data_IF_586045854475
#
_entry.id   IF_586045854475
#
_cell.length_a   1.000
_cell.length_b   1.000
_cell.length_c   1.000
_cell.angle_alpha   90.00
_cell.angle_beta   90.00
_cell.angle_gamma   90.00
#
_symmetry.space_group_name_H-M   'P 1'
#
loop_
_entity.id
_entity.type
_entity.pdbx_description
1 polymer ?
#
# COMPACT_ATOMS: atom_id res chain seq x y z
N UNK A 1 63.97 -60.04 20.04
CA UNK A 1 62.85 -59.11 20.16
C UNK A 1 63.28 -58.31 18.60
N UNK A 2 63.12 -58.49 17.47
CA UNK A 2 63.95 -57.88 16.52
C UNK A 2 63.18 -56.66 15.98
N UNK A 3 63.90 -55.53 16.22
CA UNK A 3 63.70 -54.26 16.42
C UNK A 3 63.52 -53.90 14.55
N UNK A 4 62.38 -53.34 14.45
CA UNK A 4 61.83 -53.03 13.27
C UNK A 4 62.86 -51.27 12.48
N UNK A 5 63.70 -51.51 11.79
CA UNK A 5 64.19 -50.35 11.46
C UNK A 5 63.39 -49.19 10.99
N UNK A 6 63.08 -48.04 12.26
CA UNK A 6 61.98 -47.22 11.42
C UNK A 6 62.29 -46.73 10.46
N UNK A 7 63.49 -45.92 9.77
CA UNK A 7 63.92 -45.73 8.93
C UNK A 7 63.22 -46.26 7.42
N UNK A 8 63.52 -47.77 7.60
CA UNK A 8 63.25 -48.73 6.35
C UNK A 8 62.11 -48.48 5.83
N UNK A 9 60.79 -48.88 7.15
CA UNK A 9 59.09 -48.61 7.63
C UNK A 9 58.47 -47.62 6.88
N UNK A 10 58.95 -46.63 7.05
CA UNK A 10 58.63 -45.43 6.44
C UNK A 10 59.01 -44.86 4.98
N UNK A 11 60.19 -45.67 4.27
CA UNK A 11 60.54 -45.39 3.30
C UNK A 11 59.53 -46.22 2.21
N UNK A 12 59.50 -47.46 2.80
CA UNK A 12 58.03 -48.25 2.06
C UNK A 12 56.71 -47.97 2.13
N UNK A 13 56.23 -47.00 3.13
CA UNK A 13 54.74 -46.48 2.96
C UNK A 13 54.97 -45.05 2.25
N UNK A 14 55.90 -44.54 2.36
CA UNK A 14 55.90 -43.06 0.99
C UNK A 14 55.95 -43.68 -0.40
N UNK A 15 56.77 -44.63 -0.51
CA UNK A 15 56.82 -44.98 -2.12
C UNK A 15 55.42 -45.91 -2.35
N UNK A 16 54.74 -46.59 -1.71
CA UNK A 16 53.18 -47.20 -1.99
C UNK A 16 52.86 -45.95 -1.88
N UNK A 17 52.59 -45.01 -1.11
CA UNK A 17 51.46 -43.51 -1.34
C UNK A 17 51.79 -43.26 -2.88
N UNK A 18 52.92 -42.42 -3.10
CA UNK A 18 53.57 -42.07 -3.89
C UNK A 18 53.12 -42.68 -5.73
N UNK A 19 53.24 -44.39 -5.57
CA UNK A 19 52.82 -45.32 -6.60
C UNK A 19 51.47 -45.55 -6.64
N UNK A 20 50.88 -45.28 -5.74
CA UNK A 20 48.89 -45.40 -5.49
C UNK A 20 48.35 -44.00 -5.99
N UNK A 21 49.13 -43.02 -5.80
CA UNK A 21 48.70 -41.47 -6.33
C UNK A 21 49.17 -40.95 -7.57
N UNK A 22 49.56 -41.82 -8.48
CA UNK A 22 50.43 -41.44 -9.65
C UNK A 22 49.49 -42.30 -10.99
N UNK A 23 48.94 -43.81 -10.29
CA UNK A 23 48.22 -44.62 -10.88
C UNK A 23 46.49 -43.71 -11.08
N UNK A 24 45.93 -43.07 -9.73
CA UNK A 24 44.81 -42.62 -9.63
C UNK A 24 44.69 -41.68 -10.77
N UNK A 25 45.31 -40.48 -10.88
CA UNK A 25 46.07 -39.34 -11.86
C UNK A 25 46.34 -40.06 -12.87
N UNK A 26 46.52 -41.19 -13.39
CA UNK A 26 46.69 -41.61 -14.69
C UNK A 26 44.97 -42.34 -15.24
N UNK A 27 44.54 -42.63 -14.47
CA UNK A 27 42.88 -43.01 -14.65
C UNK A 27 42.16 -42.01 -14.77
N UNK A 28 42.36 -40.84 -14.85
CA UNK A 28 41.56 -39.58 -14.78
C UNK A 28 41.28 -39.35 -16.19
N UNK A 29 40.78 -39.67 -17.15
CA UNK A 29 40.27 -39.42 -18.86
C UNK A 29 39.96 -37.61 -18.53
N UNK A 30 41.08 -36.88 -18.45
CA UNK A 30 40.32 -35.09 -18.36
C UNK A 30 39.43 -35.12 -19.85
N UNK A 31 38.48 -34.88 -19.68
CA UNK A 31 37.35 -34.96 -20.95
C UNK A 31 37.95 -33.41 -21.76
N UNK A 32 38.77 -33.22 -22.44
CA UNK A 32 39.03 -31.85 -23.20
C UNK A 32 37.88 -31.35 -23.50
N UNK A 33 36.87 -30.92 -22.67
CA UNK A 33 35.58 -30.48 -23.78
C UNK A 33 35.33 -28.96 -23.52
N UNK A 34 35.49 -27.78 -24.64
CA UNK A 34 35.10 -26.55 -24.21
C UNK A 34 33.81 -26.51 -23.53
N UNK A 35 33.04 -26.37 -22.64
CA UNK A 35 31.42 -26.22 -22.20
C UNK A 35 30.90 -25.03 -23.56
N UNK A 36 30.09 -25.77 -23.88
CA UNK A 36 29.49 -25.20 -24.57
C UNK A 36 27.98 -24.63 -23.69
N UNK A 37 27.15 -23.63 -23.85
CA UNK A 37 25.55 -23.61 -23.11
C UNK A 37 24.83 -24.03 -24.60
N UNK A 38 24.11 -24.74 -23.71
CA UNK A 38 23.11 -25.33 -24.69
C UNK A 38 21.91 -23.91 -24.86
N UNK A 39 21.86 -23.50 -25.74
CA UNK A 39 21.44 -22.24 -26.63
C UNK A 39 19.93 -22.07 -26.18
N UNK A 40 19.26 -23.38 -26.33
CA UNK A 40 17.57 -23.39 -25.89
C UNK A 40 17.47 -23.34 -24.48
N UNK A 41 18.55 -24.43 -23.86
CA UNK A 41 18.09 -24.04 -22.20
C UNK A 41 18.31 -22.85 -21.68
N UNK A 42 19.48 -22.19 -22.15
CA UNK A 42 19.31 -20.48 -21.96
C UNK A 42 18.57 -19.75 -22.77
N UNK A 43 18.22 -19.58 -23.53
CA UNK A 43 16.88 -18.90 -24.04
C UNK A 43 15.51 -19.31 -23.18
N UNK A 44 15.48 -20.33 -22.73
CA UNK A 44 13.98 -21.16 -21.68
C UNK A 44 14.23 -20.54 -20.20
N UNK A 45 15.71 -20.77 -19.94
CA UNK A 45 16.24 -19.84 -18.15
C UNK A 45 15.53 -18.67 -18.35
N UNK A 46 15.85 -17.58 -19.75
CA UNK A 46 16.13 -16.60 -19.68
C UNK A 46 14.43 -15.79 -19.54
N UNK A 47 13.10 -16.71 -20.78
CA UNK A 47 12.20 -16.50 -20.01
C UNK A 47 11.23 -16.68 -19.10
N UNK A 48 11.94 -17.85 -18.44
CA UNK A 48 11.23 -18.13 -17.27
C UNK A 48 11.43 -17.05 -16.77
N UNK A 49 12.71 -16.45 -15.93
CA UNK A 49 13.47 -15.45 -15.01
C UNK A 49 12.95 -14.16 -15.78
N UNK A 50 12.41 -13.77 -17.30
CA UNK A 50 11.60 -12.19 -17.37
C UNK A 50 9.87 -12.88 -16.79
N UNK A 51 9.34 -14.08 -16.57
CA UNK A 51 7.97 -14.52 -16.45
C UNK A 51 8.42 -14.15 -15.55
N UNK A 52 9.23 -14.27 -14.25
CA UNK A 52 8.90 -14.46 -12.76
C UNK A 52 9.44 -12.85 -12.46
N UNK A 53 10.48 -12.36 -13.14
CA UNK A 53 10.54 -10.89 -12.64
C UNK A 53 9.18 -10.04 -12.98
N UNK A 54 8.39 -10.14 -13.98
CA UNK A 54 7.24 -9.70 -14.09
C UNK A 54 6.08 -9.79 -13.45
N UNK A 55 5.86 -11.54 -12.96
CA UNK A 55 4.67 -11.60 -12.29
C UNK A 55 5.24 -10.79 -10.56
N UNK A 56 6.33 -10.82 -10.33
CA UNK A 56 6.74 -10.52 -8.59
C UNK A 56 6.47 -8.76 -9.22
N UNK A 57 6.91 -8.20 -10.34
CA UNK A 57 6.63 -6.64 -10.45
C UNK A 57 5.17 -6.85 -10.39
N UNK A 58 4.34 -7.28 -10.63
CA UNK A 58 2.54 -7.43 -11.14
C UNK A 58 2.21 -7.55 -9.82
N UNK A 59 2.72 -8.70 -8.83
CA UNK A 59 2.22 -8.70 -7.73
C UNK A 59 2.18 -7.68 -6.41
N UNK A 60 3.51 -6.92 -6.72
CA UNK A 60 4.36 -6.26 -5.72
C UNK A 60 3.05 -4.26 -6.51
N UNK A 61 2.68 -4.90 -7.28
CA UNK A 61 1.94 -3.47 -7.84
C UNK A 61 0.20 -3.50 -7.24
N UNK A 62 -0.15 -5.01 -7.56
CA UNK A 62 -1.01 -5.31 -6.94
C UNK A 62 -1.42 -5.18 -5.26
N UNK A 63 -0.29 -5.69 -4.42
CA UNK A 63 -0.45 -5.12 -3.26
C UNK A 63 -0.11 -4.11 -2.84
N UNK A 64 0.50 -3.16 -3.40
CA UNK A 64 0.74 -1.59 -3.11
C UNK A 64 -1.03 -1.24 -3.80
N UNK A 65 -1.53 -1.20 -4.11
CA UNK A 65 -2.74 -0.74 -4.86
C UNK A 65 -3.98 -1.40 -3.49
N UNK A 66 -3.86 -2.58 -3.19
CA UNK A 66 -5.03 -2.99 -2.18
C UNK A 66 -4.60 -2.40 -1.01
N UNK A 67 -3.17 -2.47 -0.98
CA UNK A 67 -2.64 -1.38 0.43
C UNK A 67 -3.53 -0.14 0.77
N UNK A 68 -3.43 0.87 -0.69
CA UNK A 68 -3.60 2.30 -0.66
C UNK A 68 -5.55 2.08 -0.55
N UNK A 69 -6.12 1.50 -1.14
CA UNK A 69 -7.38 1.87 -1.11
C UNK A 69 -7.49 1.06 0.24
N UNK A 70 -7.13 0.17 0.86
CA UNK A 70 -7.40 -0.24 2.75
C UNK A 70 -6.88 1.30 3.61
N UNK A 71 -5.91 2.04 3.64
CA UNK A 71 -5.49 2.97 4.17
C UNK A 71 -6.28 4.12 3.64
N UNK A 72 -6.80 4.15 2.89
CA UNK A 72 -7.69 5.44 2.62
C UNK A 72 -9.17 4.68 3.00
N UNK A 73 -9.72 3.56 2.57
CA UNK A 73 -11.49 3.50 2.80
C UNK A 73 -11.29 3.12 4.60
N UNK A 74 -10.13 2.28 4.98
CA UNK A 74 -10.99 1.74 6.66
C UNK A 74 -10.71 3.34 7.09
N UNK A 75 -9.86 4.48 7.29
CA UNK A 75 -10.55 5.35 8.24
C UNK A 75 -11.39 6.34 7.81
N UNK A 76 -11.87 6.22 6.42
CA UNK A 76 -12.38 7.10 5.57
C UNK A 76 -13.80 7.31 6.66
N UNK A 77 -14.56 6.21 7.61
CA UNK A 77 -15.77 6.19 7.77
C UNK A 77 -15.03 7.38 9.05
N UNK A 78 -14.01 6.53 10.24
CA UNK A 78 -13.72 7.80 11.22
C UNK A 78 -13.62 8.73 11.37
N UNK A 79 -12.80 9.04 10.26
CA UNK A 79 -12.68 10.55 9.84
C UNK A 79 -13.48 11.44 9.52
N UNK A 80 -15.03 10.80 9.24
CA UNK A 80 -15.89 11.45 8.79
C UNK A 80 -16.86 11.75 9.61
N UNK A 81 -17.08 10.21 10.46
CA UNK A 81 -18.06 10.99 11.79
C UNK A 81 -18.43 11.79 12.06
N UNK A 82 -17.30 12.63 13.21
CA UNK A 82 -17.17 13.61 13.52
C UNK A 82 -17.90 14.70 13.03
N UNK A 83 -17.18 15.21 11.89
CA UNK A 83 -18.07 16.13 11.58
C UNK A 83 -19.69 15.89 10.81
N UNK A 84 -20.00 14.83 10.54
CA UNK A 84 -21.92 14.83 10.64
C UNK A 84 -22.49 14.66 12.16
N UNK A 85 -21.82 14.12 13.22
CA UNK A 85 -22.37 14.52 14.34
C UNK A 85 -22.27 16.13 14.81
N UNK A 86 -21.19 17.12 14.37
CA UNK A 86 -21.01 18.11 14.57
C UNK A 86 -21.93 19.10 13.69
N UNK A 87 -22.42 18.66 12.76
CA UNK A 87 -23.14 19.38 11.91
C UNK A 87 -24.60 19.19 11.71
N UNK A 88 -25.09 17.84 12.62
CA UNK A 88 -25.83 17.68 13.00
C UNK A 88 -26.76 18.74 14.33
N UNK A 89 -25.30 18.70 15.44
CA UNK A 89 -25.79 19.26 16.83
C UNK A 89 -25.78 21.16 16.28
N UNK A 90 -24.87 21.33 15.03
CA UNK A 90 -25.81 22.35 14.97
C UNK A 90 -26.81 22.95 14.50
N UNK A 91 -27.41 21.91 13.39
CA UNK A 91 -28.55 21.84 13.03
C UNK A 91 -29.96 21.97 13.61
N UNK A 92 -29.53 21.18 14.55
CA UNK A 92 -30.29 21.23 15.89
C UNK A 92 -30.20 22.22 16.46
N UNK A 93 -29.37 22.96 16.88
CA UNK A 93 -29.15 24.32 17.75
C UNK A 93 -29.75 25.52 16.62
N UNK A 94 -29.73 25.49 15.66
CA UNK A 94 -30.15 26.44 14.29
C UNK A 94 -31.73 26.22 15.10
N UNK A 95 -32.36 25.01 14.73
CA UNK A 95 -33.56 24.81 14.86
C UNK A 95 -34.77 25.05 15.65
N UNK A 96 -33.68 24.77 16.99
CA UNK A 96 -34.42 25.37 18.63
C UNK A 96 -34.17 26.44 18.83
N UNK A 97 -33.46 27.66 17.62
CA UNK A 97 -33.18 28.96 18.23
C UNK A 97 -32.06 29.30 19.62
N UNK A 98 -30.85 27.91 19.66
CA UNK A 98 -30.44 27.94 20.64
C UNK A 98 -29.47 28.72 20.59
N UNK A 99 -29.04 29.22 22.17
CA UNK A 99 -27.73 30.40 22.48
C UNK A 99 -26.54 30.23 21.86
N UNK A 100 -26.13 28.69 21.85
CA UNK A 100 -24.47 28.56 21.37
C UNK A 100 -24.69 28.05 19.88
N UNK A 101 -25.80 28.59 19.37
CA UNK A 101 -26.13 28.29 17.77
C UNK A 101 -25.03 28.45 16.99
N UNK A 102 -24.06 29.65 17.32
CA UNK A 102 -23.07 29.93 16.51
C UNK A 102 -21.65 29.27 16.80
N UNK A 103 -21.28 28.99 18.11
CA UNK A 103 -20.30 28.17 18.86
C UNK A 103 -20.55 26.80 17.98
N UNK A 104 -21.56 25.90 17.92
CA UNK A 104 -22.19 25.02 17.34
C UNK A 104 -22.01 24.55 15.74
N UNK A 105 -22.35 25.92 15.01
CA UNK A 105 -22.07 26.22 13.40
C UNK A 105 -20.53 26.22 13.11
N UNK A 106 -19.60 27.28 14.20
CA UNK A 106 -18.41 27.39 14.14
C UNK A 106 -17.79 26.21 14.15
N UNK A 107 -17.95 25.19 14.98
CA UNK A 107 -17.48 23.66 15.30
C UNK A 107 -17.82 22.78 14.32
N UNK A 108 -18.73 23.13 13.96
CA UNK A 108 -19.24 22.15 12.80
C UNK A 108 -18.67 22.13 11.33
N UNK A 109 -18.66 23.47 11.35
CA UNK A 109 -17.48 23.90 9.74
C UNK A 109 -15.77 23.68 9.67
N UNK A 110 -15.65 23.81 11.57
CA UNK A 110 -14.49 23.57 11.35
C UNK A 110 -14.01 21.85 11.10
N UNK A 111 -14.88 20.98 11.85
CA UNK A 111 -14.53 20.03 12.00
C UNK A 111 -14.81 19.18 10.35
N UNK A 112 -16.10 19.59 9.34
CA UNK A 112 -15.97 19.58 7.97
C UNK A 112 -14.44 19.65 7.59
N UNK A 113 -13.79 20.67 7.48
CA UNK A 113 -12.58 21.25 6.77
C UNK A 113 -11.69 20.35 7.09
N UNK A 114 -11.51 20.01 8.45
CA UNK A 114 -10.31 19.27 9.22
C UNK A 114 -10.36 18.06 8.60
N UNK A 115 -12.00 17.28 8.49
CA UNK A 115 -12.32 16.06 8.01
C UNK A 115 -12.01 16.08 6.17
N UNK A 116 -12.16 17.24 5.71
CA UNK A 116 -11.96 17.66 4.34
C UNK A 116 -9.92 17.30 4.14
N UNK A 117 -9.69 18.22 4.54
CA UNK A 117 -8.03 18.31 4.98
C UNK A 117 -7.21 16.55 5.00
N UNK A 118 -7.73 15.76 5.58
CA UNK A 118 -7.35 14.28 6.68
C UNK A 118 -7.96 13.51 4.90
N UNK A 119 -8.97 13.64 4.10
CA UNK A 119 -9.24 13.20 3.42
C UNK A 119 -8.21 13.22 2.06
N UNK A 120 -8.21 14.50 2.16
CA UNK A 120 -7.49 15.00 0.48
C UNK A 120 -5.54 14.97 0.69
N UNK A 121 -5.54 14.95 2.05
CA UNK A 121 -3.51 14.16 2.47
C UNK A 121 -3.60 13.03 2.17
N UNK A 122 -4.64 12.35 2.71
CA UNK A 122 -4.69 11.14 1.98
C UNK A 122 -4.76 10.23 0.76
N UNK A 123 -5.57 11.03 0.06
CA UNK A 123 -5.56 10.90 -1.18
C UNK A 123 -4.05 11.40 -1.91
N UNK A 124 -3.39 12.92 -1.32
CA UNK A 124 -2.20 13.05 -2.31
C UNK A 124 -1.54 12.42 -1.75
N UNK A 125 -1.22 11.59 -0.36
CA UNK A 125 -0.21 10.67 0.03
C UNK A 125 -0.12 9.17 -1.02
N UNK A 126 -1.41 8.73 -1.21
CA UNK A 126 -1.50 7.89 -2.27
C UNK A 126 -0.84 7.75 -3.46
N UNK A 127 -1.38 8.76 -4.00
CA UNK A 127 -0.76 9.46 -5.79
C UNK A 127 -1.12 8.21 -6.38
N UNK A 128 -0.31 7.87 -7.31
CA UNK A 128 -0.94 6.98 -8.49
C UNK A 128 -1.26 5.50 -8.14
N UNK A 129 -1.02 4.87 -6.43
CA UNK A 129 -1.12 3.70 -6.26
C UNK A 129 -2.78 3.77 -6.03
N UNK A 130 -3.77 4.81 -5.85
CA UNK A 130 -5.28 4.68 -5.57
C UNK A 130 -5.74 4.76 -7.13
N UNK A 131 -6.75 3.78 -7.23
CA UNK A 131 -7.72 3.81 -8.65
C UNK A 131 -8.15 5.21 -9.05
N UNK A 132 -7.98 5.80 -10.26
CA UNK A 132 -8.40 6.92 -10.54
C UNK A 132 -10.02 7.22 -10.03
N UNK A 133 -10.91 6.91 -10.22
CA UNK A 133 -11.97 6.77 -10.09
C UNK A 133 -12.75 6.92 -8.90
N UNK A 134 -11.60 5.90 -8.01
CA UNK A 134 -11.70 5.98 -6.18
C UNK A 134 -11.08 7.34 -5.87
N UNK A 135 -9.94 7.92 -6.45
CA UNK A 135 -9.41 9.35 -6.18
C UNK A 135 -10.65 10.34 -6.31
N UNK A 136 -10.97 10.56 -7.36
CA UNK A 136 -11.92 11.08 -7.70
C UNK A 136 -13.02 11.36 -6.93
N UNK A 137 -14.06 10.38 -6.55
CA UNK A 137 -14.87 10.39 -5.43
C UNK A 137 -14.57 11.19 -3.95
N UNK A 138 -13.53 10.76 -3.32
CA UNK A 138 -12.86 11.45 -2.36
C UNK A 138 -12.43 12.68 -2.55
N UNK A 139 -12.33 12.94 -3.71
CA UNK A 139 -12.41 14.74 -4.36
C UNK A 139 -13.72 15.13 -4.10
N UNK A 140 -14.42 14.38 -4.66
CA UNK A 140 -15.64 15.26 -4.97
C UNK A 140 -16.27 14.97 -3.77
N UNK A 141 -16.13 13.99 -2.29
CA UNK A 141 -16.41 14.26 -1.17
C UNK A 141 -15.39 15.66 -0.20
N UNK A 142 -14.66 15.92 -0.49
CA UNK A 142 -13.79 17.25 -0.03
C UNK A 142 -14.16 18.16 -0.49
N UNK A 143 -14.47 18.25 -1.42
CA UNK A 143 -15.01 19.86 -2.43
C UNK A 143 -16.57 20.12 -1.53
N UNK A 144 -17.28 18.76 -1.35
CA UNK A 144 -18.48 18.93 -0.90
C UNK A 144 -18.54 19.41 0.69
N UNK A 145 -17.26 18.59 1.19
CA UNK A 145 -17.55 19.14 2.94
C UNK A 145 -16.86 20.74 2.70
N UNK A 146 -16.39 21.20 2.12
CA UNK A 146 -15.77 22.02 2.25
C UNK A 146 -16.51 23.35 1.67
N UNK A 147 -17.71 23.47 0.88
CA UNK A 147 -18.61 23.80 0.38
C UNK A 147 -19.86 24.01 1.45
N UNK A 148 -20.26 22.89 2.44
CA UNK A 148 -20.55 22.47 3.37
C UNK A 148 -20.56 23.37 4.26
N UNK A 149 -19.25 23.46 4.72
CA UNK A 149 -18.63 24.57 6.02
C UNK A 149 -18.71 25.85 5.47
N UNK A 150 -18.45 26.26 4.34
CA UNK A 150 -18.93 27.21 3.89
C UNK A 150 -19.98 28.25 3.97
N UNK A 151 -21.05 27.31 3.94
CA UNK A 151 -22.73 27.71 3.39
C UNK A 151 -23.00 27.68 5.20
N UNK A 152 -22.44 26.71 5.43
CA UNK A 152 -22.67 26.54 7.18
C UNK A 152 -22.02 27.86 7.52
N UNK A 153 -20.75 28.61 7.88
CA UNK A 153 -20.33 29.79 8.47
C UNK A 153 -21.53 30.99 7.79
N UNK A 154 -21.97 30.83 6.90
CA UNK A 154 -22.79 32.10 6.53
C UNK A 154 -24.50 32.26 7.15
N UNK A 155 -24.64 31.08 7.76
CA UNK A 155 -25.60 30.70 8.86
C UNK A 155 -26.32 31.61 9.96
N UNK A 156 -27.10 32.58 9.53
CA UNK A 156 -27.85 32.96 11.08
C UNK A 156 -29.12 32.80 11.26
N UNK A 157 -29.80 33.13 11.73
CA UNK A 157 -31.54 32.49 12.53
C UNK A 157 -32.12 33.09 11.65
N UNK A 158 -31.73 33.92 10.44
CA UNK A 158 -32.51 34.91 9.36
C UNK A 158 -32.02 34.31 8.35
N UNK A 159 -31.12 33.53 8.09
CA UNK A 159 -30.46 32.99 6.94
C UNK A 159 -31.24 31.97 5.72
N UNK A 160 -31.57 32.36 4.55
CA UNK A 160 -32.33 31.41 3.86
C UNK A 160 -31.37 30.01 3.45
N UNK A 161 -31.97 29.09 4.62
CA UNK A 161 -31.64 28.08 4.39
C UNK A 161 -31.45 26.64 2.77
N UNK A 162 -31.50 27.31 1.79
CA UNK A 162 -31.79 26.88 0.63
C UNK A 162 -30.46 26.11 0.37
N UNK A 163 -29.35 26.89 0.48
CA UNK A 163 -28.10 26.48 0.09
C UNK A 163 -27.31 25.95 1.08
N UNK A 164 -27.60 25.75 2.24
CA UNK A 164 -27.10 24.88 3.62
C UNK A 164 -27.55 23.49 3.29
N UNK A 165 -29.05 23.48 2.92
CA UNK A 165 -29.33 22.12 2.17
C UNK A 165 -29.51 21.51 1.13
N UNK A 166 -28.90 22.07 0.11
CA UNK A 166 -28.24 21.51 -1.38
C UNK A 166 -26.65 20.98 -0.92
N UNK A 167 -26.10 22.22 -0.19
CA UNK A 167 -24.84 21.75 0.15
C UNK A 167 -24.62 20.33 1.32
N UNK A 168 -25.80 20.63 1.66
CA UNK A 168 -25.70 18.99 2.92
C UNK A 168 -26.31 17.75 2.20
N UNK A 169 -27.27 18.13 1.13
CA UNK A 169 -27.52 16.74 0.32
C UNK A 169 -26.19 16.42 -0.30
N UNK A 170 -25.48 17.21 -1.14
CA UNK A 170 -24.02 16.43 -1.97
C UNK A 170 -22.96 16.57 -1.20
N UNK A 171 -22.79 16.66 0.15
CA UNK A 171 -21.94 16.15 0.90
C UNK A 171 -22.21 15.00 1.69
N UNK A 172 -23.55 14.73 1.84
CA UNK A 172 -24.12 13.09 2.16
C UNK A 172 -24.33 12.29 1.23
N UNK A 173 -24.73 12.69 -0.34
CA UNK A 173 -24.44 12.14 -1.72
C UNK A 173 -23.03 11.08 -2.04
N UNK A 174 -21.92 12.25 -1.68
CA UNK A 174 -20.60 11.85 -1.53
C UNK A 174 -20.06 11.05 -1.04
N UNK A 175 -20.19 11.73 0.65
CA UNK A 175 -20.32 10.66 1.73
C UNK A 175 -20.45 9.08 1.15
N UNK A 176 -21.83 9.08 0.97
CA UNK A 176 -22.20 7.53 0.20
C UNK A 176 -21.56 6.71 -0.76
N UNK A 177 -21.60 7.93 -1.73
CA UNK A 177 -20.55 7.19 -3.10
C UNK A 177 -19.27 6.67 -2.45
N UNK A 178 -18.57 7.13 -1.80
CA UNK A 178 -17.28 6.60 -1.27
C UNK A 178 -17.78 5.34 -0.27
N UNK A 179 -18.73 5.40 0.12
CA UNK A 179 -18.69 4.52 1.04
C UNK A 179 -18.99 2.79 0.38
N UNK A 180 -19.94 3.32 -0.89
CA UNK A 180 -20.42 2.36 -1.41
C UNK A 180 -19.07 1.73 -2.78
N UNK A 181 -18.10 2.64 -2.86
CA UNK A 181 -16.87 2.20 -3.60
C UNK A 181 -15.58 1.75 -2.22
N UNK A 182 -15.88 1.55 -1.31
CA UNK A 182 -14.94 1.09 -0.87
C UNK A 182 -15.23 -0.16 -0.27
N UNK A 183 -14.76 -1.38 -0.58
CA UNK A 183 -14.67 -2.86 0.15
C UNK A 183 -15.51 -2.82 1.69
N UNK A 184 -16.44 -3.55 1.50
CA UNK A 184 -17.05 -3.68 3.11
C UNK A 184 -15.98 -4.37 3.96
N UNK A 185 -16.16 -3.95 5.01
CA UNK A 185 -15.39 -4.16 6.41
C UNK A 185 -15.25 -5.92 6.01
#
# INVERSE_FOLDING_TARGET
>A
MKLLNPRGFGLTCAALALGTGIVLAGCSNAVQGTPTVDQAVAAAYRTEMAASSAAATSSKKAAALQKAISDNCNPFRSTTGPAVTNYNDFVSAHDSNAPDQDAKRDDAAQTLEEAANTVEKRVTDAADALPADLAQKFTEYVNAARELATESRKMTYTAPVGLLNDASKRVNDALNVVRIACPAR
#
